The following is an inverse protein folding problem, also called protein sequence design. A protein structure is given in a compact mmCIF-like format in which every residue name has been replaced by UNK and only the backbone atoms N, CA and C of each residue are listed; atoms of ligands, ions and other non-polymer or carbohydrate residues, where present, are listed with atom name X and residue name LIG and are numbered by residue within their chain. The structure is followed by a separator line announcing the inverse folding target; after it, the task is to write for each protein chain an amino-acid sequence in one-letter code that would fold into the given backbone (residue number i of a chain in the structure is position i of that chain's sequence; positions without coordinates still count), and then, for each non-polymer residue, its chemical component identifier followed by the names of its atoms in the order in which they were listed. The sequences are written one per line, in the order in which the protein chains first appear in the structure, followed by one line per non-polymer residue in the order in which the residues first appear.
data_IF_454909013982
#
_entry.id   IF_454909013982
#
_cell.length_a   1.000
_cell.length_b   1.000
_cell.length_c   1.000
_cell.angle_alpha   90.00
_cell.angle_beta   90.00
_cell.angle_gamma   90.00
#
_symmetry.space_group_name_H-M   'P 1'
#
loop_
_entity.id
_entity.type
_entity.pdbx_description
1 polymer ?
#
# COMPACT_ATOMS: atom_id res chain seq x y z
N UNK A 1 27.06 13.97 18.54
CA UNK A 1 26.19 14.54 18.65
C UNK A 1 24.93 13.23 18.10
N UNK A 2 23.14 13.40 18.58
CA UNK A 2 22.66 12.85 18.31
C UNK A 2 22.71 11.63 17.41
N UNK A 3 22.80 10.11 17.58
CA UNK A 3 22.44 8.75 17.26
C UNK A 3 20.94 9.11 15.57
N UNK A 4 21.69 8.32 14.60
CA UNK A 4 21.02 8.95 13.58
C UNK A 4 19.17 8.22 13.57
N UNK A 5 18.50 9.01 14.24
CA UNK A 5 17.20 8.24 14.42
C UNK A 5 16.21 8.32 12.79
N UNK A 6 15.90 6.96 12.71
CA UNK A 6 15.68 7.00 11.43
C UNK A 6 14.14 7.37 11.52
N UNK A 7 14.10 8.63 10.63
CA UNK A 7 12.48 9.85 10.24
C UNK A 7 11.45 8.53 10.14
N UNK A 8 11.45 7.78 9.92
CA UNK A 8 9.92 7.04 9.66
C UNK A 8 10.44 5.45 10.64
N UNK A 9 9.90 5.54 11.64
CA UNK A 9 9.80 4.20 12.30
C UNK A 9 8.30 3.34 12.00
N UNK A 10 8.31 2.39 11.93
CA UNK A 10 6.78 2.04 11.73
C UNK A 10 6.19 1.25 13.01
N UNK A 11 5.04 1.94 13.12
CA UNK A 11 4.44 1.06 14.82
C UNK A 11 4.56 -0.38 13.94
N UNK A 12 4.65 -1.57 15.17
CA UNK A 12 4.84 -2.79 15.05
C UNK A 12 3.55 -3.61 14.34
N UNK A 13 2.62 -3.10 15.33
CA UNK A 13 1.20 -3.47 15.53
C UNK A 13 0.50 -3.29 14.46
N UNK A 14 -0.81 -4.36 13.53
CA UNK A 14 -1.41 -3.69 12.91
C UNK A 14 -2.60 -2.47 13.71
N UNK A 15 -3.18 -2.86 15.04
CA UNK A 15 -3.79 -1.95 15.70
C UNK A 15 -3.49 -0.77 15.68
N UNK A 16 -1.84 -0.24 15.89
CA UNK A 16 -1.38 0.96 16.20
C UNK A 16 -1.36 2.07 14.72
N UNK A 17 -0.98 1.18 13.48
CA UNK A 17 -0.85 1.28 12.24
C UNK A 17 -2.17 1.72 11.94
N UNK A 18 -3.00 0.82 11.80
CA UNK A 18 -4.52 0.82 10.48
C UNK A 18 -5.76 1.83 11.44
N UNK A 19 -5.26 2.96 10.92
CA UNK A 19 -6.19 3.84 11.52
C UNK A 19 -6.99 4.95 10.64
N UNK A 20 -8.16 5.33 10.57
CA UNK A 20 -9.13 6.11 9.91
C UNK A 20 -8.70 7.16 10.79
N UNK A 21 -7.56 8.32 10.48
CA UNK A 21 -7.40 9.21 10.74
C UNK A 21 -8.04 10.38 10.46
N UNK A 22 -8.74 11.26 10.92
CA UNK A 22 -9.51 12.66 10.69
C UNK A 22 -8.26 13.19 10.39
N UNK A 23 -7.02 13.07 11.86
CA UNK A 23 -6.25 13.97 11.85
C UNK A 23 -4.79 12.87 11.95
N UNK A 24 -3.92 13.68 11.20
CA UNK A 24 -2.56 12.96 11.27
C UNK A 24 -1.57 13.52 11.95
N UNK A 25 -0.47 13.05 12.63
CA UNK A 25 0.88 13.85 12.70
C UNK A 25 1.80 14.56 11.62
N UNK A 26 1.75 15.94 11.68
CA UNK A 26 2.64 16.10 11.00
C UNK A 26 3.82 17.06 11.40
N UNK A 27 5.13 16.64 11.20
CA UNK A 27 6.35 16.62 11.96
C UNK A 27 6.75 17.99 10.90
N UNK A 28 7.41 18.87 11.24
CA UNK A 28 7.66 20.20 10.07
C UNK A 28 9.31 19.39 9.92
N UNK A 29 9.00 19.86 8.37
CA UNK A 29 10.79 19.36 7.94
C UNK A 29 10.34 17.90 7.36
N UNK A 30 9.67 17.03 8.12
CA UNK A 30 9.27 15.35 7.72
C UNK A 30 8.37 15.26 6.84
N UNK A 31 8.72 15.25 5.39
CA UNK A 31 7.32 14.73 4.50
C UNK A 31 7.43 13.21 4.56
N UNK A 32 6.33 13.10 4.01
CA UNK A 32 5.88 11.50 4.46
C UNK A 32 5.91 11.05 2.40
N UNK A 33 6.83 9.91 3.00
CA UNK A 33 7.95 9.68 1.52
C UNK A 33 7.03 9.70 0.37
N UNK A 34 5.71 8.66 0.34
CA UNK A 34 5.26 8.33 -0.55
C UNK A 34 4.17 9.93 -1.26
N UNK A 35 4.09 11.16 -0.45
CA UNK A 35 3.43 12.41 -0.63
C UNK A 35 4.48 12.88 -1.57
N UNK A 36 5.73 12.99 -1.04
CA UNK A 36 6.88 13.55 -2.09
C UNK A 36 6.50 13.23 -3.34
N UNK A 37 6.50 12.11 -3.57
CA UNK A 37 6.46 11.40 -5.47
C UNK A 37 4.91 12.80 -5.62
N UNK A 38 4.12 12.66 -4.99
CA UNK A 38 2.54 13.84 -5.19
C UNK A 38 2.43 15.02 -5.09
N UNK A 39 4.06 15.97 -5.53
CA UNK A 39 4.57 17.41 -4.80
C UNK A 39 3.57 17.41 -3.81
N UNK A 40 3.85 16.93 -2.40
CA UNK A 40 3.81 17.22 -1.85
C UNK A 40 4.75 18.90 -1.17
N UNK A 41 3.83 20.33 -0.95
CA UNK A 41 4.42 21.39 -0.90
C UNK A 41 5.77 21.37 0.29
N UNK A 42 6.10 21.58 0.32
CA UNK A 42 7.51 21.92 1.34
C UNK A 42 6.75 22.85 2.55
N UNK A 43 7.54 22.24 4.23
CA UNK A 43 6.94 22.98 5.23
C UNK A 43 7.82 24.67 5.39
N UNK A 44 8.27 25.21 4.58
CA UNK A 44 9.22 26.23 4.94
C UNK A 44 8.60 27.25 4.06
N UNK A 45 7.30 27.10 3.36
CA UNK A 45 6.77 28.17 2.41
C UNK A 45 5.43 27.64 2.41
N UNK A 46 4.55 28.85 2.48
CA UNK A 46 3.08 29.03 2.51
C UNK A 46 2.56 27.94 1.11
N UNK A 47 1.49 27.47 0.72
CA UNK A 47 0.94 26.90 -0.18
C UNK A 47 -0.10 27.03 -0.14
N UNK A 48 -0.28 27.89 -1.12
CA UNK A 48 -2.48 28.37 -1.36
C UNK A 48 -3.02 27.45 -1.93
N UNK A 49 -2.29 26.54 -2.94
CA UNK A 49 -2.51 25.22 -3.71
C UNK A 49 -1.67 24.51 -4.16
N UNK A 50 -1.85 22.85 -4.15
CA UNK A 50 -0.55 22.01 -4.31
C UNK A 50 -0.97 22.15 -5.90
N UNK A 51 0.28 22.17 -6.34
CA UNK A 51 0.78 21.64 -7.73
C UNK A 51 0.15 20.43 -8.39
N UNK A 52 -1.21 20.29 -9.05
CA UNK A 52 -2.09 19.10 -10.10
C UNK A 52 -0.95 18.86 -10.88
N UNK A 53 -0.03 17.58 -10.73
CA UNK A 53 0.50 16.66 -11.71
C UNK A 53 0.02 15.61 -12.15
N UNK A 54 0.26 15.08 -13.36
CA UNK A 54 -0.07 13.73 -13.76
C UNK A 54 0.91 12.93 -14.34
N UNK A 55 2.08 13.34 -13.63
CA UNK A 55 3.68 12.81 -14.62
C UNK A 55 3.55 11.04 -14.04
N UNK A 56 4.43 10.40 -15.27
CA UNK A 56 4.27 9.13 -15.08
C UNK A 56 5.02 8.14 -13.79
N UNK A 57 5.83 8.95 -13.10
CA UNK A 57 6.47 8.63 -11.71
C UNK A 57 4.96 8.16 -10.63
N UNK A 58 4.18 9.24 -10.45
CA UNK A 58 3.47 8.77 -9.94
C UNK A 58 2.40 7.97 -9.96
N UNK A 59 2.17 7.32 -11.68
CA UNK A 59 1.28 6.55 -11.73
C UNK A 59 2.08 4.98 -11.20
N UNK A 60 3.44 4.91 -11.88
CA UNK A 60 4.68 4.12 -11.45
C UNK A 60 4.55 3.80 -10.23
N UNK A 61 4.51 4.17 -9.11
CA UNK A 61 5.13 4.81 -7.64
C UNK A 61 3.30 4.13 -7.01
N UNK A 62 2.34 4.36 -7.39
CA UNK A 62 1.07 3.37 -6.96
C UNK A 62 0.97 2.24 -7.52
N UNK A 63 0.98 1.52 -9.01
CA UNK A 63 1.48 0.48 -9.59
C UNK A 63 2.30 -0.29 -8.61
N UNK A 64 3.62 -0.09 -8.27
CA UNK A 64 4.85 -0.89 -8.28
C UNK A 64 4.84 -0.71 -6.83
N UNK A 65 3.97 0.08 -5.74
CA UNK A 65 4.73 0.05 -4.81
C UNK A 65 4.02 -1.33 -3.34
N UNK A 66 4.99 -1.75 -2.79
CA UNK A 66 4.60 -2.63 -1.48
C UNK A 66 2.87 -2.08 -1.07
N UNK A 67 2.94 -1.00 -0.76
CA UNK A 67 2.09 -0.25 0.18
C UNK A 67 0.45 -0.63 -0.46
N UNK A 68 0.30 0.19 -2.06
CA UNK A 68 -0.42 -0.22 -2.81
C UNK A 68 -1.07 -1.59 -2.70
N UNK A 69 -0.01 -2.49 -3.18
CA UNK A 69 -0.59 -4.00 -3.31
C UNK A 69 -0.88 -4.37 -2.07
N UNK A 70 -0.57 -4.38 -0.83
CA UNK A 70 -1.20 -4.95 0.72
C UNK A 70 -2.63 -3.83 1.04
N UNK A 71 -2.49 -2.66 0.64
CA UNK A 71 -4.02 -2.54 0.70
C UNK A 71 -4.97 -2.68 -0.71
N UNK A 72 -4.47 -3.47 -1.22
CA UNK A 72 -5.30 -4.16 -2.40
C UNK A 72 -6.07 -5.44 -2.10
N UNK A 73 -4.88 -5.87 -1.83
CA UNK A 73 -5.22 -7.14 -1.10
C UNK A 73 -6.41 -7.53 -0.03
N UNK A 74 -5.71 -6.54 0.67
CA UNK A 74 -6.74 -6.57 2.15
C UNK A 74 -8.18 -5.81 1.52
N UNK A 75 -8.55 -5.11 0.59
CA UNK A 75 -9.65 -4.45 0.25
C UNK A 75 -10.09 -5.95 -0.64
N UNK A 76 -9.80 -6.70 -1.58
CA UNK A 76 -9.68 -8.13 -2.51
C UNK A 76 -10.44 -9.16 -1.15
N UNK A 77 -9.66 -9.11 -0.37
CA UNK A 77 -9.76 -10.07 1.09
C UNK A 77 -11.25 -10.02 1.74
N UNK A 78 -11.25 -8.66 2.23
CA UNK A 78 -12.26 -7.76 2.44
C UNK A 78 -13.90 -7.98 1.50
N UNK A 79 -14.00 -8.13 0.58
CA UNK A 79 -15.24 -7.63 -0.52
C UNK A 79 -15.41 -8.87 -0.46
N UNK A 80 -14.23 -9.80 -1.01
CA UNK A 80 -14.66 -11.23 -0.73
C UNK A 80 -15.00 -12.02 0.66
N UNK A 81 -14.83 -11.35 1.61
CA UNK A 81 -15.56 -11.89 3.29
C UNK A 81 -16.89 -11.51 3.40
N UNK A 82 -17.21 -10.34 3.01
CA UNK A 82 -18.22 -9.54 3.38
C UNK A 82 -19.71 -10.32 2.35
N UNK A 83 -19.00 -11.19 1.04
CA UNK A 83 -20.35 -11.78 0.75
C UNK A 83 -20.36 -13.66 0.93
N UNK A 84 -21.28 -13.57 1.25
CA UNK A 84 -21.91 -15.12 1.94
C UNK A 84 -21.52 -16.23 0.67
N UNK A 85 -20.62 -17.37 1.78
CA UNK A 85 -19.90 -18.50 0.99
C UNK A 85 -20.98 -19.20 0.22
N UNK A 86 -22.01 -19.44 0.33
CA UNK A 86 -23.53 -20.43 -0.25
C UNK A 86 -23.77 -19.03 -1.34
N UNK A 87 -23.74 -17.96 -1.77
CA UNK A 87 -24.08 -17.05 -2.52
C UNK A 87 -24.16 -17.60 -3.74
N UNK A 88 -24.75 -17.84 -4.64
CA UNK A 88 -24.77 -17.64 -6.34
C UNK A 88 -24.51 -16.76 -6.89
N UNK A 89 -23.39 -16.77 -8.02
CA UNK A 89 -22.66 -15.57 -8.71
C UNK A 89 -21.34 -14.91 -7.54
N UNK A 90 -20.67 -15.18 -6.76
CA UNK A 90 -20.36 -15.39 -5.48
C UNK A 90 -18.92 -13.73 -6.17
N UNK A 91 -18.41 -14.12 -7.49
CA UNK A 91 -17.85 -13.37 -8.31
C UNK A 91 -18.16 -11.84 -8.55
N UNK A 92 -19.38 -11.72 -8.96
CA UNK A 92 -19.98 -10.68 -9.78
C UNK A 92 -20.43 -9.41 -8.33
N UNK A 93 -20.78 -10.28 -7.17
CA UNK A 93 -21.29 -9.66 -5.71
C UNK A 93 -20.13 -9.16 -5.39
N UNK A 94 -18.69 -9.96 -5.41
CA UNK A 94 -17.96 -9.77 -4.95
C UNK A 94 -16.88 -8.13 -5.92
N UNK A 95 -17.05 -7.81 -6.91
CA UNK A 95 -16.65 -7.23 -7.70
C UNK A 95 -17.79 -6.05 -7.60
N UNK A 96 -19.41 -5.52 -7.38
CA UNK A 96 -20.24 -4.99 -7.19
C UNK A 96 -19.40 -4.10 -6.30
N UNK A 97 -19.46 -4.98 -5.03
CA UNK A 97 -19.15 -4.64 -3.47
C UNK A 97 -17.58 -4.20 -3.69
N UNK A 98 -16.30 -3.78 -4.37
CA UNK A 98 -15.21 -3.42 -4.59
C UNK A 98 -16.06 -1.94 -5.21
N UNK A 99 -16.93 -2.24 -6.33
CA UNK A 99 -17.14 -0.56 -6.69
C UNK A 99 -18.03 0.33 -5.39
N UNK A 100 -18.86 -0.78 -5.07
CA UNK A 100 -19.52 0.22 -4.32
C UNK A 100 -18.47 0.55 -2.94
N UNK A 101 -17.56 0.08 -2.81
CA UNK A 101 -16.38 0.58 -1.69
C UNK A 101 -15.43 1.62 -2.11
N UNK A 102 -14.76 0.95 -3.45
CA UNK A 102 -14.07 2.23 -4.15
C UNK A 102 -14.47 3.72 -4.82
N UNK A 103 -15.44 3.08 -5.50
CA UNK A 103 -16.14 3.91 -6.67
C UNK A 103 -17.29 5.10 -5.72
N UNK A 104 -17.95 3.91 -5.11
CA UNK A 104 -18.87 4.54 -4.19
C UNK A 104 -20.28 4.85 -5.64
N UNK A 105 -20.62 3.63 -6.22
CA UNK A 105 -21.71 3.40 -6.62
C UNK A 105 -21.41 1.52 -7.60
N UNK A 106 -22.66 1.46 -8.18
CA UNK A 106 -22.91 0.17 -8.84
C UNK A 106 -21.99 0.27 -10.20
N UNK A 107 -21.40 -0.99 -10.76
CA UNK A 107 -20.92 -0.87 -11.93
C UNK A 107 -22.24 -1.22 -13.35
N UNK A 108 -21.80 -0.60 -14.19
CA UNK A 108 -22.65 -0.95 -15.52
C UNK A 108 -22.48 -2.57 -15.99
N UNK A 109 -23.05 -2.84 -16.78
CA UNK A 109 -23.23 -4.42 -17.00
C UNK A 109 -22.11 -4.69 -17.91
N UNK A 110 -21.35 -3.48 -18.66
CA UNK A 110 -20.56 -3.66 -19.75
C UNK A 110 -19.25 -4.02 -18.87
N UNK A 111 -18.74 -3.20 -17.92
CA UNK A 111 -17.96 -2.77 -16.87
C UNK A 111 -17.65 -4.03 -15.96
N UNK A 112 -18.90 -4.49 -15.56
CA UNK A 112 -18.95 -5.81 -14.69
C UNK A 112 -18.09 -7.00 -15.49
N UNK A 113 -18.83 -7.45 -16.84
CA UNK A 113 -18.49 -8.18 -17.64
C UNK A 113 -16.82 -8.15 -17.66
N UNK A 114 -16.35 -6.75 -18.84
CA UNK A 114 -15.19 -6.69 -18.86
C UNK A 114 -14.03 -6.97 -17.30
N UNK A 115 -14.51 -6.42 -16.58
CA UNK A 115 -13.27 -6.68 -15.15
C UNK A 115 -13.45 -8.07 -14.90
N UNK A 116 -14.73 -8.80 -14.76
CA UNK A 116 -14.64 -10.45 -14.85
C UNK A 116 -14.26 -11.39 -15.47
N UNK A 117 -14.33 -10.84 -16.91
CA UNK A 117 -12.57 -11.80 -17.91
C UNK A 117 -11.69 -11.00 -17.68
N UNK A 118 -11.45 -10.24 -17.23
CA UNK A 118 -10.40 -9.87 -16.59
C UNK A 118 -9.75 -10.31 -15.38
N UNK A 119 -10.46 -10.30 -14.60
CA UNK A 119 -10.09 -11.29 -13.28
C UNK A 119 -9.67 -12.79 -13.37
N UNK A 120 -10.32 -13.29 -14.44
CA UNK A 120 -10.44 -14.39 -14.58
C UNK A 120 -8.76 -14.80 -16.02
N UNK A 121 -8.71 -13.93 -16.25
CA UNK A 121 -7.39 -14.14 -16.96
C UNK A 121 -6.35 -13.64 -16.56
N UNK A 122 -6.33 -12.96 -15.43
CA UNK A 122 -5.23 -12.91 -14.16
C UNK A 122 -4.65 -13.84 -13.46
N UNK A 123 -6.21 -14.52 -12.83
CA UNK A 123 -6.15 -15.35 -12.20
C UNK A 123 -5.47 -17.15 -12.98
N UNK A 124 -5.60 -16.91 -14.39
CA UNK A 124 -4.90 -17.72 -15.16
C UNK A 124 -3.67 -17.52 -15.04
N UNK A 125 -2.79 -16.33 -15.24
CA UNK A 125 -1.82 -16.07 -15.52
C UNK A 125 -1.06 -16.30 -13.91
N UNK A 126 -1.78 -16.06 -13.15
CA UNK A 126 -1.27 -16.09 -11.75
C UNK A 126 -0.15 -17.70 -11.40
N UNK A 127 0.25 -17.33 -10.94
CA UNK A 127 1.10 -19.13 -10.38
C UNK A 127 0.02 -19.28 -8.81
N UNK A 128 0.27 -21.02 -8.83
CA UNK A 128 -0.80 -21.42 -7.88
C UNK A 128 -0.43 -21.51 -6.54
N UNK A 129 1.13 -21.47 -6.34
CA UNK A 129 1.54 -20.69 -5.21
C UNK A 129 2.19 -19.42 -5.16
N UNK A 130 1.72 -18.62 -3.96
CA UNK A 130 2.32 -17.35 -3.69
C UNK A 130 3.39 -16.99 -3.43
N UNK A 131 4.31 -16.10 -3.78
CA UNK A 131 5.46 -15.96 -3.54
C UNK A 131 5.65 -15.94 -2.34
N UNK A 132 5.84 -16.09 -1.25
CA UNK A 132 6.44 -15.48 0.10
C UNK A 132 7.13 -14.32 0.01
N UNK A 133 6.65 -13.17 1.07
CA UNK A 133 7.32 -12.37 1.06
C UNK A 133 8.22 -12.50 1.74
N UNK A 134 9.07 -11.45 2.00
CA UNK A 134 10.46 -11.17 2.62
C UNK A 134 10.50 -11.05 4.56
N UNK A 135 11.09 -11.96 5.21
CA UNK A 135 11.14 -11.42 7.15
C UNK A 135 11.71 -9.83 6.91
N UNK A 136 11.48 -9.01 7.68
CA UNK A 136 11.54 -7.79 7.86
C UNK A 136 12.90 -8.11 8.46
N UNK A 137 14.04 -7.51 8.42
CA UNK A 137 15.45 -7.40 8.77
C UNK A 137 15.46 -7.15 10.59
N UNK A 138 16.03 -8.06 11.04
CA UNK A 138 15.96 -7.04 12.16
C UNK A 138 17.27 -6.04 12.79
N UNK A 139 18.58 -6.43 12.04
CA UNK A 139 19.64 -5.68 12.32
C UNK A 139 19.61 -4.45 10.98
N UNK A 140 20.69 -3.83 11.06
CA UNK A 140 20.99 -2.87 9.93
C UNK A 140 22.50 -2.35 10.18
N UNK A 141 23.48 -2.98 9.07
CA UNK A 141 24.70 -2.37 9.48
C UNK A 141 24.77 -1.03 8.61
N UNK A 142 25.42 -0.19 9.27
CA UNK A 142 25.64 1.68 9.77
C UNK A 142 27.13 1.56 9.30
N UNK A 143 27.46 2.53 8.54
CA UNK A 143 29.00 3.35 8.40
C UNK A 143 28.43 4.38 9.06
N UNK A 144 29.70 5.27 9.62
CA UNK A 144 29.50 6.35 10.65
C UNK A 144 30.77 6.73 10.12
N UNK A 145 31.33 8.09 10.59
CA UNK A 145 32.54 8.89 11.18
C UNK A 145 32.35 9.54 12.41
N UNK A 146 33.27 9.21 12.90
CA UNK A 146 33.54 9.60 14.18
C UNK A 146 34.28 11.18 14.37
N UNK A 147 33.54 12.03 14.82
CA UNK A 147 33.32 13.41 15.12
C UNK A 147 34.65 14.02 15.63
N UNK A 148 35.80 13.62 15.94
CA UNK A 148 36.78 14.25 16.47
C UNK A 148 37.93 13.70 16.06
N UNK A 149 38.07 12.29 15.62
CA UNK A 149 38.87 11.84 14.26
C UNK A 149 39.04 11.32 12.71
N UNK A 150 37.60 11.75 12.40
CA UNK A 150 37.18 11.46 11.31
C UNK A 150 37.58 10.44 10.43
N UNK A 151 37.70 9.12 11.50
CA UNK A 151 37.69 7.68 11.18
C UNK A 151 36.51 7.14 10.63
N UNK A 152 35.89 6.35 9.87
CA UNK A 152 35.24 5.94 9.46
C UNK A 152 34.77 4.47 10.14
N UNK A 153 33.71 4.25 10.85
CA UNK A 153 33.22 2.91 11.60
C UNK A 153 32.42 2.16 10.92
N UNK A 154 32.13 1.10 11.30
CA UNK A 154 30.89 0.60 11.02
C UNK A 154 30.21 -0.16 12.54
N UNK A 155 28.70 0.00 13.04
CA UNK A 155 28.18 -0.97 13.58
C UNK A 155 26.87 -1.75 12.68
N UNK A 156 26.53 -2.40 13.60
CA UNK A 156 25.49 -3.16 13.70
C UNK A 156 23.59 -2.37 14.60
N UNK A 157 23.32 -1.58 14.06
CA UNK A 157 21.95 -1.30 14.44
C UNK A 157 20.93 -2.34 14.97
N UNK A 158 20.27 -2.09 16.29
CA UNK A 158 19.30 -3.43 16.43
C UNK A 158 17.77 -2.79 15.98
N UNK A 159 17.18 -2.95 14.92
CA UNK A 159 15.63 -2.36 14.77
C UNK A 159 14.72 -3.01 15.48
N UNK A 160 14.74 -2.34 16.43
CA UNK A 160 13.78 -2.89 17.78
C UNK A 160 12.60 -3.19 16.92
N UNK A 161 11.51 -1.87 16.25
CA UNK A 161 10.36 -1.76 15.78
C UNK A 161 9.95 -3.37 15.07
N UNK A 162 11.07 -4.24 14.46
CA UNK A 162 10.67 -4.98 13.60
C UNK A 162 10.47 -6.17 14.00
N UNK A 163 11.33 -6.15 15.75
CA UNK A 163 11.27 -7.54 16.44
C UNK A 163 9.69 -7.97 16.32
N UNK A 164 8.75 -6.95 16.65
CA UNK A 164 7.47 -6.97 17.01
C UNK A 164 6.77 -6.94 15.55
N UNK A 165 7.13 -6.57 14.54
CA UNK A 165 6.31 -6.00 13.53
C UNK A 165 5.54 -7.19 13.34
N UNK A 166 4.26 -7.48 13.24
CA UNK A 166 3.03 -8.02 12.52
C UNK A 166 3.13 -7.60 11.27
N UNK A 167 2.92 -8.53 10.09
CA UNK A 167 2.97 -7.86 8.50
C UNK A 167 1.78 -8.06 8.09
N UNK A 168 1.32 -7.26 7.22
CA UNK A 168 -0.51 -7.58 6.76
C UNK A 168 -0.60 -8.24 6.29
N UNK A 169 -1.61 -8.70 5.53
CA UNK A 169 -2.34 -9.77 4.82
C UNK A 169 -1.36 -9.88 3.67
N UNK A 170 -0.80 -11.10 3.91
CA UNK A 170 0.72 -11.56 2.48
C UNK A 170 -0.28 -12.03 1.91
N UNK A 171 0.22 -12.63 0.21
CA UNK A 171 -0.29 -13.38 -1.21
C UNK A 171 -0.17 -14.99 -0.43
N UNK A 172 0.58 -15.30 0.35
CA UNK A 172 0.07 -16.61 0.56
C UNK A 172 -0.61 -17.01 1.73
N UNK A 173 -0.76 -16.37 2.54
CA UNK A 173 -2.56 -15.93 3.55
C UNK A 173 -3.73 -15.85 3.00
N UNK A 174 -3.88 -16.16 1.62
CA UNK A 174 -5.07 -15.82 1.16
C UNK A 174 -5.12 -16.99 -0.39
N UNK A 175 -5.99 -17.20 -0.68
CA UNK A 175 -6.77 -18.55 -1.84
C UNK A 175 -6.24 -17.60 -3.29
N UNK A 176 -5.70 -18.32 -4.17
CA UNK A 176 -4.71 -17.88 -5.73
C UNK A 176 -6.69 -17.10 -6.28
N UNK A 177 -7.77 -17.35 -6.23
CA UNK A 177 -8.49 -16.37 -6.88
C UNK A 177 -8.57 -15.23 -5.83
N UNK A 178 -8.55 -15.13 -4.71
CA UNK A 178 -8.59 -13.54 -4.19
C UNK A 178 -7.45 -12.77 -4.56
N UNK A 179 -6.40 -13.37 -4.65
CA UNK A 179 -5.25 -12.90 -4.78
C UNK A 179 -4.94 -12.05 -6.53
N UNK A 180 -5.96 -13.11 -7.30
CA UNK A 180 -6.20 -12.36 -8.66
C UNK A 180 -6.69 -11.30 -8.64
N UNK A 181 -8.42 -10.98 -7.73
CA UNK A 181 -8.91 -9.70 -7.14
C UNK A 181 -8.15 -8.83 -6.49
N UNK A 182 -6.90 -8.93 -5.92
CA UNK A 182 -6.13 -8.17 -5.00
C UNK A 182 -4.96 -7.80 -6.16
N UNK A 183 -5.28 -8.11 -7.53
CA UNK A 183 -4.26 -7.29 -8.94
C UNK A 183 -5.68 -6.17 -9.33
N UNK A 184 -6.61 -7.08 -9.13
CA UNK A 184 -7.92 -5.99 -10.01
C UNK A 184 -8.29 -4.97 -9.55
N UNK A 185 -8.08 -4.94 -7.68
CA UNK A 185 -8.07 -4.16 -6.86
C UNK A 185 -6.93 -3.07 -6.99
N UNK A 186 -6.25 -3.31 -7.24
CA UNK A 186 -4.63 -2.68 -7.52
C UNK A 186 -5.06 -1.76 -8.82
N UNK A 187 -5.65 -1.70 -9.79
CA UNK A 187 -6.30 -1.58 -10.79
C UNK A 187 -7.27 -0.47 -10.69
N UNK A 188 -8.20 -0.63 -9.76
CA UNK A 188 -9.27 -0.13 -9.26
C UNK A 188 -8.62 0.80 -8.31
N UNK A 189 -7.96 1.13 -7.05
CA UNK A 189 -7.02 1.97 -6.66
C UNK A 189 -6.18 2.98 -7.72
N UNK A 190 -6.17 2.63 -8.94
CA UNK A 190 -5.08 3.32 -9.87
C UNK A 190 -5.81 4.29 -10.69
N UNK A 191 -7.44 3.81 -10.75
CA UNK A 191 -7.90 4.53 -11.97
C UNK A 191 -8.16 6.03 -11.56
N UNK A 192 -7.96 7.08 -12.39
CA UNK A 192 -8.50 8.44 -12.68
C UNK A 192 -9.83 8.96 -11.72
N UNK A 193 -10.51 7.66 -11.86
CA UNK A 193 -12.22 8.23 -10.73
C UNK A 193 -11.75 8.10 -9.67
N UNK A 194 -10.82 6.69 -9.08
CA UNK A 194 -10.27 6.96 -8.07
C UNK A 194 -9.66 7.89 -7.43
N UNK A 195 -8.18 8.27 -8.16
CA UNK A 195 -7.66 9.59 -7.74
C UNK A 195 -7.89 10.67 -7.93
N UNK A 196 -8.66 11.20 -8.49
CA UNK A 196 -8.99 12.48 -8.60
C UNK A 196 -10.56 12.81 -8.26
N UNK A 197 -10.84 13.26 -7.23
CA UNK A 197 -12.39 13.69 -7.04
C UNK A 197 -12.56 15.32 -8.27
N UNK A 198 -13.09 14.99 -8.80
CA UNK A 198 -13.62 15.86 -10.17
C UNK A 198 -14.41 16.63 -9.74
#
# INVERSE_FOLDING_TARGET
MGAFASAWVPNPQPEQRHRRSLYILKLRGVRHPMLEVFNTPASDFSCERRESSTVTPQALNLFNSKNSYDRSLALAQRAWSDIDKDADNRDELALRRIYELVLCRQPEHHELEQVLQSWRAVEAALPREARPDGSVPLTASREAVEELSGERFMYDEILYANQEFKPDLQPNDVDRHVRALGDICLVFLNTNEFVYVY
#
